data_IF_891123439321
#
_entry.id   IF_891123439321
#
_cell.length_a   1.000
_cell.length_b   1.000
_cell.length_c   1.000
_cell.angle_alpha   90.00
_cell.angle_beta   90.00
_cell.angle_gamma   90.00
#
_symmetry.space_group_name_H-M   'P 1'
#
loop_
_entity.id
_entity.type
_entity.pdbx_description
1 polymer ?
#
# COMPACT_ATOMS: atom_id res chain seq x y z
N UNK A 1 18.67 -0.40 -5.26
CA UNK A 1 17.36 -0.37 -3.63
C UNK A 1 16.54 -0.10 -4.91
N UNK A 2 15.47 -1.27 -4.29
CA UNK A 2 14.06 -0.94 -5.20
C UNK A 2 12.86 0.16 -4.78
N UNK A 3 12.74 0.44 -5.91
CA UNK A 3 11.60 1.80 -5.78
C UNK A 3 10.64 1.22 -5.96
N UNK A 4 10.04 -0.27 -4.80
CA UNK A 4 8.84 -0.36 -4.58
C UNK A 4 7.82 0.84 -3.83
N UNK A 5 6.68 0.79 -3.75
CA UNK A 5 6.11 0.80 -2.66
C UNK A 5 5.03 0.58 -2.45
N UNK A 6 4.14 0.56 -1.16
CA UNK A 6 3.73 -0.62 -0.54
C UNK A 6 2.27 0.43 0.14
N UNK A 7 1.18 -0.33 -0.44
CA UNK A 7 -0.25 0.33 0.39
C UNK A 7 -0.85 -0.62 1.14
N UNK A 8 -0.38 -0.30 2.59
CA UNK A 8 -0.87 -1.37 3.41
C UNK A 8 -2.13 -0.32 4.55
N UNK A 9 -2.90 -1.60 5.02
CA UNK A 9 -3.90 -0.39 5.58
C UNK A 9 -3.68 -0.54 7.46
N UNK A 10 -3.91 0.70 7.60
CA UNK A 10 -3.82 0.75 9.40
C UNK A 10 -5.28 -0.21 9.95
N UNK A 11 -5.27 -0.82 10.80
CA UNK A 11 -5.68 -1.81 11.64
C UNK A 11 -6.99 -0.58 12.58
N UNK A 12 -5.77 -0.32 13.45
CA UNK A 12 -6.70 1.05 13.97
C UNK A 12 -7.34 2.13 13.87
N UNK A 13 -6.99 2.68 12.72
CA UNK A 13 -7.41 4.13 11.92
C UNK A 13 -8.12 3.79 11.09
N UNK A 14 -8.45 2.30 10.56
CA UNK A 14 -9.32 1.71 9.45
C UNK A 14 -9.17 2.63 7.91
N UNK A 15 -8.07 3.34 7.89
CA UNK A 15 -7.48 4.02 7.03
C UNK A 15 -6.04 3.21 5.92
N UNK A 16 -5.85 3.84 4.75
CA UNK A 16 -4.28 3.14 4.12
C UNK A 16 -3.02 4.05 4.71
N UNK A 17 -1.91 3.20 4.45
CA UNK A 17 -0.99 4.36 4.85
C UNK A 17 0.02 3.78 3.32
N UNK A 18 0.95 4.58 2.42
CA UNK A 18 2.01 4.39 1.70
C UNK A 18 3.25 4.00 2.54
N UNK A 19 3.93 3.85 2.17
CA UNK A 19 5.14 3.33 2.72
C UNK A 19 6.40 2.56 1.38
N UNK A 20 7.52 3.09 1.59
CA UNK A 20 8.48 2.59 1.18
C UNK A 20 9.08 1.79 1.81
N UNK A 21 9.91 0.50 1.09
CA UNK A 21 10.74 -0.54 2.00
C UNK A 21 11.73 -0.33 3.30
N UNK A 22 11.75 -0.70 4.33
CA UNK A 22 12.51 0.13 5.26
C UNK A 22 11.93 0.97 6.00
N UNK A 23 11.31 2.05 5.16
CA UNK A 23 10.67 3.21 5.99
C UNK A 23 10.14 3.09 7.56
N UNK A 24 10.18 3.82 8.30
CA UNK A 24 9.51 3.62 9.82
C UNK A 24 8.36 4.56 9.83
N UNK A 25 8.26 5.68 8.71
CA UNK A 25 7.28 6.36 8.93
C UNK A 25 6.31 5.82 7.25
N UNK A 26 4.86 6.47 7.29
CA UNK A 26 4.66 6.67 6.20
C UNK A 26 4.38 7.62 5.37
N UNK A 27 4.87 7.71 4.28
CA UNK A 27 5.40 8.49 2.92
C UNK A 27 3.65 9.36 3.06
N UNK A 28 2.63 9.02 2.64
CA UNK A 28 1.66 9.36 2.90
C UNK A 28 0.75 8.37 3.92
N UNK A 29 -0.70 8.94 4.00
CA UNK A 29 -1.93 8.32 4.31
C UNK A 29 -2.99 9.04 3.94
N UNK A 30 -4.02 7.99 3.51
CA UNK A 30 -5.33 8.11 2.66
C UNK A 30 -6.71 7.37 3.70
N UNK A 31 -7.75 7.39 2.83
CA UNK A 31 -9.02 7.09 3.71
C UNK A 31 -9.56 5.97 3.23
N UNK A 32 -9.27 5.96 1.95
CA UNK A 32 -9.31 5.12 0.81
C UNK A 32 -8.40 4.12 0.13
N UNK A 33 -8.66 3.14 -0.13
CA UNK A 33 -7.14 2.38 -0.75
C UNK A 33 -6.87 2.77 -2.13
N UNK A 34 -8.15 3.39 -2.66
CA UNK A 34 -8.07 3.82 -4.35
C UNK A 34 -7.00 5.14 -4.00
N UNK A 35 -7.65 6.01 -3.31
CA UNK A 35 -6.46 7.36 -2.98
C UNK A 35 -5.36 7.52 -2.85
N UNK A 36 -5.20 5.77 -1.57
CA UNK A 36 -3.70 5.35 -1.16
C UNK A 36 -3.13 4.94 -2.39
N UNK A 37 -3.68 4.12 -3.50
CA UNK A 37 -3.05 3.97 -5.04
C UNK A 37 -2.71 5.24 -5.52
N UNK A 38 -2.95 5.98 -5.74
CA UNK A 38 -3.18 7.09 -6.39
C UNK A 38 -2.27 7.69 -6.07
N UNK A 39 -1.68 8.07 -5.04
CA UNK A 39 -0.70 9.02 -3.77
C UNK A 39 0.80 8.04 -4.06
N UNK A 40 0.32 6.75 -4.36
CA UNK A 40 1.57 5.61 -4.35
C UNK A 40 2.06 5.69 -5.56
N UNK A 41 1.05 6.36 -6.59
CA UNK A 41 1.76 6.27 -8.55
C UNK A 41 2.06 7.60 -8.63
N UNK A 42 1.91 9.00 -7.93
CA UNK A 42 2.83 10.08 -8.01
C UNK A 42 3.83 10.00 -7.32
N UNK A 43 4.25 9.37 -5.97
CA UNK A 43 5.46 9.23 -4.87
C UNK A 43 6.32 8.35 -6.06
N UNK A 44 5.90 7.39 -6.89
CA UNK A 44 6.69 6.63 -7.33
C UNK A 44 5.84 6.38 -9.27
N UNK A 45 6.26 7.34 -10.23
CA UNK A 45 5.90 7.22 -11.09
C UNK A 45 6.18 5.88 -11.96
N UNK A 46 7.22 5.49 -12.04
CA UNK A 46 8.00 4.42 -12.93
C UNK A 46 8.51 3.42 -12.20
N UNK A 47 7.84 3.21 -10.56
CA UNK A 47 8.27 2.08 -9.52
C UNK A 47 7.32 0.91 -9.23
N UNK A 48 7.02 0.06 -8.92
CA UNK A 48 5.98 -1.04 -8.49
C UNK A 48 5.15 -0.30 -7.53
N UNK A 49 4.04 -0.58 -7.52
CA UNK A 49 3.23 -0.23 -6.30
C UNK A 49 2.35 -1.64 -6.13
N UNK A 50 2.77 -2.06 -4.92
CA UNK A 50 2.23 -3.04 -4.41
C UNK A 50 1.18 -2.86 -3.12
N UNK A 51 0.18 -3.77 -3.04
CA UNK A 51 -1.26 -3.19 -2.38
C UNK A 51 -1.38 -4.34 -1.56
N UNK A 52 -1.66 -4.19 -0.51
CA UNK A 52 -2.40 -5.69 0.73
C UNK A 52 -3.51 -5.72 0.34
N UNK A 53 -3.64 -7.54 0.52
CA UNK A 53 -5.13 -7.98 0.10
C UNK A 53 -5.81 -7.70 1.63
N UNK A 54 -6.90 -7.00 1.69
CA UNK A 54 -7.73 -6.42 2.99
C UNK A 54 -8.49 -7.65 3.14
N UNK A 55 -8.55 -8.98 2.58
CA UNK A 55 -9.74 -9.97 3.12
C UNK A 55 -9.33 -11.06 3.00
N UNK A 56 -9.37 -12.06 3.89
CA UNK A 56 -8.85 -13.71 3.41
C UNK A 56 -10.22 -14.13 2.89
N UNK A 57 -9.52 -14.96 1.53
CA UNK A 57 -9.85 -15.24 0.77
C UNK A 57 -9.45 -16.44 0.19
N UNK A 58 -9.66 -18.21 -0.42
CA UNK A 58 -9.09 -19.03 -1.01
C UNK A 58 -8.10 -18.38 -1.68
N UNK A 59 -7.95 -17.36 -2.43
CA UNK A 59 -6.99 -16.47 -3.38
C UNK A 59 -6.29 -15.23 -2.96
N UNK A 60 -6.47 -15.21 -1.62
CA UNK A 60 -5.73 -14.10 -1.13
C UNK A 60 -5.56 -13.83 0.10
N UNK A 61 -5.06 -13.38 0.92
CA UNK A 61 -4.86 -12.60 2.71
C UNK A 61 -4.15 -11.65 2.88
N UNK A 62 -4.25 -10.89 3.88
CA UNK A 62 -3.26 -9.85 4.12
C UNK A 62 -1.66 -10.08 3.99
N UNK A 63 -1.27 -10.84 4.34
CA UNK A 63 0.20 -11.35 3.79
C UNK A 63 0.61 -11.27 2.00
N UNK A 64 -0.07 -11.08 1.51
CA UNK A 64 -0.45 -10.92 0.03
C UNK A 64 -0.38 -9.77 -0.72
N UNK A 65 0.62 -10.05 -1.44
CA UNK A 65 0.44 -8.45 -1.90
C UNK A 65 0.07 -8.27 -3.33
N UNK A 66 -1.04 -7.53 -4.05
CA UNK A 66 -2.12 -7.19 -5.18
C UNK A 66 -0.93 -6.05 -6.29
N UNK A 67 -0.71 -6.12 -7.52
CA UNK A 67 -0.50 -5.46 -8.01
C UNK A 67 -1.85 -4.44 -8.87
N UNK A 68 -1.86 -3.14 -8.36
CA UNK A 68 -3.41 -2.35 -9.04
C UNK A 68 -3.28 -2.21 -10.43
#
# INVERSE_FOLDING_TARGET
MTNKIFVERRLDEGDYAVRRPNSQRASATATTQREAIERARELNPSGPVLVERVRTTSAGKPDKWRKP
#
